data_IF_636700322565
#
_entry.id   IF_636700322565
#
_cell.length_a   1.000
_cell.length_b   1.000
_cell.length_c   1.000
_cell.angle_alpha   90.00
_cell.angle_beta   90.00
_cell.angle_gamma   90.00
#
_symmetry.space_group_name_H-M   'P 1'
#
loop_
_entity.id
_entity.type
_entity.pdbx_description
1 polymer ?
2 water ?
#
# COMPACT_ATOMS: atom_id res chain seq x y z
N UNK A 4 -18.30 11.69 -3.49
CA UNK A 4 -17.77 13.06 -3.18
C UNK A 4 -16.32 13.03 -2.74
N UNK A 5 -16.02 13.75 -1.67
CA UNK A 5 -14.66 13.88 -1.15
C UNK A 5 -13.98 12.56 -0.81
N UNK A 6 -12.67 12.53 -1.02
CA UNK A 6 -11.82 11.48 -0.49
C UNK A 6 -12.02 11.36 1.02
N UNK A 7 -11.83 10.15 1.54
CA UNK A 7 -11.94 9.91 2.98
C UNK A 7 -10.71 10.39 3.75
N UNK A 8 -9.57 10.47 3.08
CA UNK A 8 -8.31 10.83 3.73
C UNK A 8 -8.06 12.33 3.86
N UNK A 9 -7.62 12.96 2.77
CA UNK A 9 -7.43 14.42 2.73
C UNK A 9 -6.37 14.97 3.70
N UNK A 10 -5.29 14.22 3.95
CA UNK A 10 -4.22 14.71 4.84
C UNK A 10 -3.55 16.00 4.34
N UNK A 11 -3.34 16.11 3.03
CA UNK A 11 -2.59 17.25 2.47
C UNK A 11 -3.29 18.59 2.64
N UNK A 12 -4.61 18.56 2.82
CA UNK A 12 -5.39 19.76 3.09
C UNK A 12 -5.07 20.41 4.43
N UNK A 13 -4.40 19.68 5.32
CA UNK A 13 -4.05 20.19 6.65
C UNK A 13 -2.62 19.84 7.07
N UNK A 14 -1.79 19.46 6.10
CA UNK A 14 -0.39 19.15 6.37
C UNK A 14 0.55 19.95 5.46
N UNK A 15 1.82 20.00 5.85
CA UNK A 15 2.84 20.74 5.11
C UNK A 15 4.19 20.04 5.28
N UNK A 16 5.17 20.46 4.47
CA UNK A 16 6.51 19.85 4.43
C UNK A 16 6.44 18.32 4.33
N UNK A 17 5.57 17.84 3.45
CA UNK A 17 5.36 16.42 3.21
C UNK A 17 6.57 15.82 2.49
N UNK A 18 7.12 14.75 3.06
CA UNK A 18 8.28 14.08 2.47
C UNK A 18 8.22 12.57 2.64
N UNK A 19 9.08 11.87 1.89
CA UNK A 19 9.22 10.43 1.99
C UNK A 19 10.57 10.05 2.55
N UNK A 20 10.57 9.03 3.38
CA UNK A 20 11.78 8.46 3.94
C UNK A 20 11.63 6.95 3.79
N UNK A 21 12.12 6.42 2.68
CA UNK A 21 11.85 5.03 2.30
C UNK A 21 10.39 4.93 1.88
N UNK A 22 9.62 4.11 2.59
CA UNK A 22 8.18 4.04 2.38
C UNK A 22 7.39 4.76 3.49
N UNK A 23 8.11 5.42 4.39
CA UNK A 23 7.47 6.15 5.49
C UNK A 23 7.16 7.59 5.07
N UNK A 24 5.89 7.96 5.17
CA UNK A 24 5.45 9.30 4.82
C UNK A 24 5.50 10.19 6.06
N UNK A 25 6.25 11.29 5.96
CA UNK A 25 6.38 12.25 7.05
C UNK A 25 5.80 13.61 6.67
N UNK A 26 5.25 14.31 7.66
CA UNK A 26 4.64 15.62 7.44
C UNK A 26 4.53 16.42 8.73
N UNK A 27 4.35 17.73 8.58
CA UNK A 27 3.91 18.58 9.68
C UNK A 27 2.38 18.67 9.60
N UNK A 28 1.70 18.05 10.56
CA UNK A 28 0.23 18.00 10.55
C UNK A 28 -0.42 18.99 11.51
N UNK A 29 -1.33 19.80 10.98
CA UNK A 29 -2.15 20.72 11.78
C UNK A 29 -2.92 20.00 12.88
N UNK A 30 -2.89 20.58 14.08
CA UNK A 30 -3.63 20.10 15.24
C UNK A 30 -4.89 20.95 15.44
N UNK A 31 -5.81 20.46 16.27
CA UNK A 31 -7.03 21.20 16.61
C UNK A 31 -6.75 22.46 17.42
N UNK A 32 -5.66 22.47 18.17
CA UNK A 32 -5.34 23.64 18.98
C UNK A 32 -4.63 24.71 18.14
N UNK A 33 -4.39 24.41 16.87
CA UNK A 33 -3.83 25.37 15.92
C UNK A 33 -2.32 25.28 15.74
N UNK A 34 -1.68 24.43 16.54
CA UNK A 34 -0.24 24.17 16.41
C UNK A 34 0.00 23.04 15.43
N UNK A 35 1.22 22.50 15.45
CA UNK A 35 1.63 21.45 14.51
C UNK A 35 2.30 20.28 15.23
N UNK A 36 2.21 19.10 14.62
CA UNK A 36 2.96 17.93 15.06
C UNK A 36 3.76 17.39 13.90
N UNK A 37 4.90 16.78 14.20
CA UNK A 37 5.64 16.00 13.21
C UNK A 37 5.15 14.57 13.32
N UNK A 38 4.67 14.03 12.21
CA UNK A 38 3.99 12.74 12.20
C UNK A 38 4.54 11.83 11.10
N UNK A 39 4.34 10.53 11.27
CA UNK A 39 4.85 9.55 10.32
C UNK A 39 3.87 8.40 10.17
N UNK A 40 3.73 7.90 8.94
CA UNK A 40 2.95 6.68 8.69
C UNK A 40 3.66 5.81 7.65
N UNK A 41 3.72 4.52 7.94
CA UNK A 41 4.40 3.57 7.08
C UNK A 41 3.48 3.15 5.94
N UNK A 42 3.72 3.71 4.76
CA UNK A 42 2.93 3.40 3.56
C UNK A 42 3.06 1.94 3.13
N UNK A 43 4.08 1.26 3.65
CA UNK A 43 4.29 -0.15 3.33
C UNK A 43 3.30 -1.09 4.03
N UNK A 44 2.49 -0.54 4.93
CA UNK A 44 1.41 -1.30 5.56
C UNK A 44 0.11 -1.20 4.76
N UNK A 45 -0.03 -0.17 3.94
CA UNK A 45 -1.32 0.15 3.32
C UNK A 45 -1.34 0.06 1.80
N UNK A 46 -0.15 0.07 1.20
CA UNK A 46 -0.03 0.03 -0.25
C UNK A 46 0.69 -1.22 -0.71
N UNK A 47 0.18 -1.79 -1.79
CA UNK A 47 0.75 -3.00 -2.36
C UNK A 47 1.02 -2.80 -3.84
N UNK A 48 1.89 -3.66 -4.37
CA UNK A 48 2.14 -3.76 -5.79
C UNK A 48 1.30 -4.89 -6.40
N UNK A 49 0.28 -4.53 -7.17
CA UNK A 49 -0.55 -5.50 -7.87
C UNK A 49 -0.07 -5.66 -9.30
N UNK A 50 0.90 -6.56 -9.49
CA UNK A 50 1.51 -6.85 -10.79
C UNK A 50 1.81 -5.59 -11.61
N UNK A 51 2.48 -4.63 -10.98
CA UNK A 51 2.90 -3.40 -11.64
C UNK A 51 2.03 -2.19 -11.36
N UNK A 52 1.07 -2.33 -10.45
CA UNK A 52 0.14 -1.24 -10.13
C UNK A 52 -0.05 -1.08 -8.63
N UNK A 53 0.01 0.17 -8.16
CA UNK A 53 -0.28 0.47 -6.76
C UNK A 53 -1.72 0.07 -6.47
N UNK A 54 -1.92 -0.60 -5.34
CA UNK A 54 -3.26 -0.79 -4.83
C UNK A 54 -3.37 -0.62 -3.33
N UNK A 55 -4.51 -0.11 -2.88
CA UNK A 55 -4.81 0.05 -1.48
C UNK A 55 -5.25 -1.28 -0.91
N UNK A 56 -4.28 -2.08 -0.46
CA UNK A 56 -4.57 -3.29 0.28
C UNK A 56 -3.63 -3.31 1.48
N UNK A 57 -4.22 -3.27 2.67
CA UNK A 57 -3.46 -3.24 3.91
C UNK A 57 -2.94 -4.63 4.26
N UNK A 58 -1.81 -4.68 4.96
CA UNK A 58 -1.27 -5.95 5.45
C UNK A 58 -2.34 -6.66 6.29
N UNK A 59 -2.60 -7.92 5.96
CA UNK A 59 -3.67 -8.70 6.58
C UNK A 59 -3.36 -10.19 6.44
N UNK A 60 -4.08 -11.02 7.19
CA UNK A 60 -3.99 -12.47 7.03
C UNK A 60 -5.36 -12.99 6.64
N UNK A 61 -5.37 -13.91 5.68
CA UNK A 61 -6.62 -14.50 5.21
C UNK A 61 -6.61 -16.02 5.37
N UNK A 62 -7.79 -16.62 5.38
CA UNK A 62 -7.90 -18.07 5.52
C UNK A 62 -8.46 -18.67 4.23
N UNK A 63 -7.72 -19.62 3.67
CA UNK A 63 -8.10 -20.26 2.41
C UNK A 63 -9.41 -21.03 2.57
N UNK A 64 -10.32 -20.85 1.62
CA UNK A 64 -11.62 -21.52 1.69
C UNK A 64 -11.64 -22.73 0.76
N UNK A 65 -12.64 -23.59 0.94
CA UNK A 65 -12.81 -24.80 0.14
C UNK A 65 -13.01 -24.45 -1.33
N UNK A 66 -12.15 -25.00 -2.18
CA UNK A 66 -12.21 -24.77 -3.62
C UNK A 66 -11.30 -23.66 -4.12
N UNK A 67 -10.64 -22.96 -3.19
CA UNK A 67 -9.79 -21.82 -3.56
C UNK A 67 -8.49 -22.24 -4.24
N UNK A 68 -8.17 -21.56 -5.34
CA UNK A 68 -6.81 -21.55 -5.88
C UNK A 68 -6.17 -20.23 -5.46
N UNK A 69 -4.87 -20.09 -5.71
CA UNK A 69 -4.11 -18.89 -5.37
C UNK A 69 -4.63 -17.64 -6.10
N UNK A 70 -4.98 -17.82 -7.37
CA UNK A 70 -5.62 -16.77 -8.18
C UNK A 70 -6.97 -16.35 -7.58
N UNK A 71 -7.71 -17.31 -7.02
CA UNK A 71 -9.00 -17.04 -6.36
C UNK A 71 -8.77 -16.12 -5.17
N UNK A 72 -7.68 -16.37 -4.43
CA UNK A 72 -7.33 -15.54 -3.28
C UNK A 72 -6.97 -14.14 -3.74
N UNK A 73 -6.18 -14.07 -4.81
CA UNK A 73 -5.75 -12.80 -5.37
C UNK A 73 -6.92 -11.97 -5.83
N UNK A 74 -7.87 -12.61 -6.53
CA UNK A 74 -9.07 -11.94 -7.03
C UNK A 74 -9.95 -11.41 -5.89
N UNK A 75 -10.10 -12.21 -4.84
CA UNK A 75 -10.96 -11.86 -3.71
C UNK A 75 -10.44 -10.65 -2.94
N UNK A 76 -9.13 -10.57 -2.75
CA UNK A 76 -8.53 -9.48 -1.98
C UNK A 76 -7.77 -8.45 -2.82
N UNK A 77 -7.97 -8.52 -4.14
CA UNK A 77 -7.41 -7.55 -5.09
C UNK A 77 -5.88 -7.47 -5.00
N UNK A 78 -5.26 -8.64 -4.97
CA UNK A 78 -3.81 -8.80 -4.90
C UNK A 78 -3.32 -9.68 -6.05
N UNK A 79 -2.03 -9.60 -6.33
CA UNK A 79 -1.41 -10.40 -7.37
C UNK A 79 -0.99 -11.74 -6.78
N UNK A 80 -1.38 -12.84 -7.42
CA UNK A 80 -1.09 -14.17 -6.89
C UNK A 80 0.41 -14.49 -6.85
N UNK A 81 1.18 -13.87 -7.74
CA UNK A 81 2.64 -13.96 -7.72
C UNK A 81 3.18 -13.38 -6.42
N UNK A 82 2.65 -12.23 -6.01
CA UNK A 82 3.03 -11.60 -4.75
C UNK A 82 2.67 -12.46 -3.53
N UNK A 83 1.45 -12.99 -3.52
CA UNK A 83 0.99 -13.86 -2.43
C UNK A 83 1.86 -15.11 -2.28
N UNK A 84 2.29 -15.68 -3.41
CA UNK A 84 3.20 -16.82 -3.44
C UNK A 84 4.58 -16.46 -2.87
N UNK A 85 5.17 -15.38 -3.36
CA UNK A 85 6.49 -14.93 -2.91
C UNK A 85 6.48 -14.57 -1.42
N UNK A 86 5.46 -13.83 -1.00
CA UNK A 86 5.31 -13.36 0.38
C UNK A 86 5.04 -14.51 1.35
N UNK A 87 4.49 -15.62 0.84
CA UNK A 87 4.19 -16.76 1.69
C UNK A 87 5.11 -17.95 1.44
N UNK A 88 6.27 -17.67 0.85
CA UNK A 88 7.33 -18.66 0.59
C UNK A 88 6.85 -19.90 -0.15
N UNK A 89 5.94 -19.71 -1.11
CA UNK A 89 5.48 -20.80 -1.96
C UNK A 89 5.68 -20.40 -3.42
N UNK A 90 5.21 -21.22 -4.36
CA UNK A 90 5.43 -20.94 -5.77
C UNK A 90 4.14 -20.55 -6.50
N UNK A 91 4.30 -19.92 -7.67
CA UNK A 91 3.17 -19.40 -8.47
C UNK A 91 2.07 -20.42 -8.78
N UNK A 92 2.44 -21.59 -9.29
CA UNK A 92 1.45 -22.59 -9.70
C UNK A 92 1.07 -23.59 -8.61
N UNK A 93 1.52 -23.32 -7.38
CA UNK A 93 1.27 -24.20 -6.24
C UNK A 93 -0.19 -24.25 -5.82
N UNK A 94 -0.63 -25.45 -5.46
CA UNK A 94 -1.93 -25.67 -4.83
C UNK A 94 -1.93 -25.13 -3.41
N UNK A 95 -3.10 -24.71 -2.94
CA UNK A 95 -3.28 -24.25 -1.56
C UNK A 95 -4.42 -25.04 -0.95
N UNK A 96 -4.51 -25.04 0.38
CA UNK A 96 -5.44 -25.93 1.08
C UNK A 96 -6.38 -25.20 2.05
N UNK A 97 -7.66 -25.66 2.13
CA UNK A 97 -8.60 -24.99 3.04
C UNK A 97 -8.09 -24.98 4.48
N UNK A 98 -8.27 -23.84 5.15
CA UNK A 98 -7.78 -23.67 6.51
C UNK A 98 -6.40 -23.04 6.57
N UNK A 99 -5.67 -23.09 5.46
CA UNK A 99 -4.35 -22.44 5.34
C UNK A 99 -4.48 -20.94 5.57
N UNK A 100 -3.55 -20.38 6.33
CA UNK A 100 -3.48 -18.93 6.54
C UNK A 100 -2.46 -18.33 5.57
N UNK A 101 -2.84 -17.22 4.92
CA UNK A 101 -1.95 -16.52 3.99
C UNK A 101 -1.85 -15.02 4.29
N UNK A 102 -0.62 -14.51 4.27
CA UNK A 102 -0.34 -13.08 4.37
C UNK A 102 -0.65 -12.38 3.04
N UNK A 103 -1.43 -11.31 3.09
CA UNK A 103 -1.73 -10.50 1.89
C UNK A 103 -1.55 -8.99 2.14
N UNK A 104 -1.39 -8.22 1.06
CA UNK A 104 -1.46 -6.76 1.13
C UNK A 104 -0.18 -6.08 1.57
N UNK A 105 -0.18 -4.75 1.49
CA UNK A 105 0.98 -3.93 1.81
C UNK A 105 2.22 -4.36 1.05
N UNK A 106 3.38 -3.98 1.57
CA UNK A 106 4.68 -4.48 1.10
C UNK A 106 5.09 -4.11 -0.33
N UNK A 107 4.51 -3.04 -0.88
CA UNK A 107 4.90 -2.56 -2.23
C UNK A 107 6.40 -2.29 -2.33
N UNK A 108 7.00 -1.85 -1.21
CA UNK A 108 8.40 -1.43 -1.13
C UNK A 108 9.39 -2.50 -1.59
N UNK A 109 9.07 -3.77 -1.31
CA UNK A 109 9.86 -4.94 -1.72
C UNK A 109 10.14 -5.02 -3.21
N UNK A 110 9.18 -4.57 -4.02
CA UNK A 110 9.26 -4.72 -5.48
C UNK A 110 9.16 -3.39 -6.21
N UNK A 111 9.64 -2.32 -5.58
CA UNK A 111 9.59 -0.96 -6.15
C UNK A 111 10.99 -0.33 -6.33
N UNK A 112 11.06 0.74 -7.12
CA UNK A 112 12.29 1.54 -7.28
C UNK A 112 11.90 2.93 -7.78
N UNK A 113 12.82 3.89 -7.69
CA UNK A 113 12.54 5.28 -8.08
C UNK A 113 11.26 5.79 -7.41
N UNK A 114 11.15 5.55 -6.10
CA UNK A 114 9.97 5.91 -5.33
C UNK A 114 10.07 7.36 -4.88
N UNK A 115 9.01 8.13 -5.11
CA UNK A 115 9.03 9.56 -4.82
C UNK A 115 7.65 10.19 -4.78
N UNK A 116 7.58 11.35 -4.14
CA UNK A 116 6.37 12.14 -4.10
C UNK A 116 6.38 13.20 -5.19
N UNK A 117 5.22 13.43 -5.79
CA UNK A 117 5.04 14.55 -6.71
C UNK A 117 3.81 15.39 -6.33
N UNK A 118 3.66 16.53 -7.00
CA UNK A 118 2.56 17.47 -6.77
C UNK A 118 2.35 17.79 -5.29
N UNK A 119 3.40 18.33 -4.68
CA UNK A 119 3.36 18.77 -3.28
C UNK A 119 3.11 17.67 -2.26
N UNK A 120 3.51 16.45 -2.58
CA UNK A 120 3.36 15.33 -1.65
C UNK A 120 1.99 14.66 -1.66
N UNK A 121 1.16 15.03 -2.63
CA UNK A 121 -0.16 14.44 -2.82
C UNK A 121 -0.17 13.11 -3.59
N UNK A 122 0.82 12.93 -4.46
CA UNK A 122 0.90 11.75 -5.32
C UNK A 122 2.17 10.94 -5.05
N UNK A 123 2.02 9.64 -4.86
CA UNK A 123 3.18 8.75 -4.76
C UNK A 123 3.41 8.11 -6.12
N UNK A 124 4.64 8.23 -6.61
CA UNK A 124 5.04 7.68 -7.89
C UNK A 124 6.21 6.73 -7.71
N UNK A 125 6.22 5.65 -8.48
CA UNK A 125 7.31 4.67 -8.47
C UNK A 125 7.26 3.78 -9.71
N UNK A 126 8.38 3.09 -9.98
CA UNK A 126 8.39 1.99 -10.93
C UNK A 126 8.18 0.71 -10.12
N UNK A 127 7.17 -0.06 -10.50
CA UNK A 127 6.84 -1.29 -9.79
C UNK A 127 7.11 -2.49 -10.67
N UNK A 128 7.69 -3.54 -10.09
CA UNK A 128 7.99 -4.75 -10.84
C UNK A 128 6.70 -5.50 -11.15
N UNK A 129 6.57 -5.94 -12.40
CA UNK A 129 5.51 -6.86 -12.77
C UNK A 129 6.14 -8.12 -13.37
N UNK A 130 5.32 -9.10 -13.73
CA UNK A 130 5.77 -10.40 -14.25
C UNK A 130 6.95 -10.31 -15.23
N UNK A 131 6.82 -9.43 -16.22
CA UNK A 131 7.87 -9.28 -17.22
C UNK A 131 8.57 -7.92 -17.34
N UNK A 132 8.72 -7.20 -16.23
CA UNK A 132 9.47 -5.95 -16.27
C UNK A 132 9.09 -4.92 -15.23
N UNK A 133 9.21 -3.65 -15.60
CA UNK A 133 8.89 -2.53 -14.72
C UNK A 133 7.85 -1.61 -15.35
N UNK A 134 6.90 -1.18 -14.53
CA UNK A 134 5.84 -0.29 -14.96
C UNK A 134 5.74 0.91 -14.02
N UNK A 135 5.75 2.12 -14.59
CA UNK A 135 5.57 3.33 -13.78
C UNK A 135 4.11 3.44 -13.29
N UNK A 136 3.93 3.60 -11.98
CA UNK A 136 2.61 3.72 -11.37
C UNK A 136 2.52 4.90 -10.41
N UNK A 137 1.31 5.43 -10.26
CA UNK A 137 1.08 6.58 -9.38
C UNK A 137 -0.21 6.40 -8.61
N UNK A 138 -0.28 6.98 -7.42
CA UNK A 138 -1.46 6.86 -6.58
C UNK A 138 -1.67 8.11 -5.72
N UNK A 139 -2.94 8.53 -5.64
CA UNK A 139 -3.33 9.70 -4.85
C UNK A 139 -3.45 9.31 -3.38
N UNK A 140 -2.49 9.77 -2.59
CA UNK A 140 -2.40 9.41 -1.17
C UNK A 140 -3.57 9.92 -0.33
N UNK A 141 -4.12 11.08 -0.71
CA UNK A 141 -5.28 11.66 -0.01
C UNK A 141 -6.50 10.76 -0.03
N UNK A 142 -6.49 9.73 -0.88
CA UNK A 142 -7.59 8.78 -0.95
C UNK A 142 -7.79 8.09 0.38
N UNK A 143 -6.69 7.69 1.02
CA UNK A 143 -6.76 6.93 2.27
C UNK A 143 -5.87 7.40 3.42
N UNK A 144 -5.05 8.43 3.19
CA UNK A 144 -4.25 9.00 4.27
C UNK A 144 -4.93 10.27 4.78
N UNK A 145 -5.20 10.30 6.08
CA UNK A 145 -5.80 11.46 6.73
C UNK A 145 -4.93 12.04 7.83
N UNK A 146 -5.33 13.20 8.32
CA UNK A 146 -4.69 13.83 9.47
C UNK A 146 -5.72 13.95 10.57
N UNK A 147 -5.56 13.14 11.61
CA UNK A 147 -6.40 13.23 12.82
C UNK A 147 -5.68 13.97 13.95
N UNK A 148 -6.07 15.22 14.18
CA UNK A 148 -5.50 16.07 15.24
C UNK A 148 -3.98 15.97 15.37
N UNK A 149 -3.29 16.10 14.24
CA UNK A 149 -1.83 16.06 14.22
C UNK A 149 -1.18 14.72 13.90
N UNK A 150 -2.00 13.69 13.76
CA UNK A 150 -1.50 12.32 13.55
C UNK A 150 -1.92 11.76 12.20
N UNK A 151 -0.93 11.37 11.39
CA UNK A 151 -1.20 10.69 10.12
C UNK A 151 -1.84 9.32 10.37
N UNK A 152 -3.01 9.11 9.77
CA UNK A 152 -3.74 7.84 9.89
C UNK A 152 -4.20 7.30 8.53
N UNK A 153 -4.48 6.00 8.49
CA UNK A 153 -5.13 5.39 7.34
C UNK A 153 -6.63 5.35 7.62
N UNK A 154 -7.43 5.78 6.65
CA UNK A 154 -8.89 5.74 6.76
C UNK A 154 -9.56 5.53 5.41
#
# INVERSE_FOLDING_TARGET
>A
GSHGNYAGNFSGSSRDICLDGARLRAECRRGDGGYSTSVIDLNRYLSNDNGHFRWVSTATVTVQQGDTLRDIGRRFDCDFHEIARRNNIQNEDLIYPGQVLQVGGNFWDSARDVRLVDGGKVLEAELRYSGGWNRSRIYLDEHIGNRNGELIHC
#
